data_IF_828977775194
#
_entry.id   IF_828977775194
#
_cell.length_a   1.000
_cell.length_b   1.000
_cell.length_c   1.000
_cell.angle_alpha   90.00
_cell.angle_beta   90.00
_cell.angle_gamma   90.00
#
_symmetry.space_group_name_H-M   'P 1'
#
loop_
_entity.id
_entity.type
_entity.pdbx_description
1 polymer ?
#
# COMPACT_ATOMS: atom_id res chain seq x y z
N UNK A 1 10.12 16.51 -5.11
CA UNK A 1 10.66 14.84 -5.85
C UNK A 1 11.55 14.41 -4.79
N UNK A 2 11.31 13.39 -3.82
CA UNK A 2 11.66 12.96 -2.70
C UNK A 2 12.36 11.79 -2.90
N UNK A 3 13.66 11.21 -2.34
CA UNK A 3 14.41 9.96 -2.70
C UNK A 3 15.20 9.60 -1.47
N UNK A 4 14.95 8.41 -1.26
CA UNK A 4 15.14 7.90 0.06
C UNK A 4 16.31 8.72 0.64
N UNK A 5 17.55 7.96 -0.62
CA UNK A 5 19.20 8.29 -0.72
C UNK A 5 19.70 9.33 -0.95
N UNK A 6 18.79 10.33 -1.61
CA UNK A 6 19.19 11.48 -1.74
C UNK A 6 19.68 11.41 -3.39
N UNK A 7 19.24 10.29 -4.43
CA UNK A 7 19.96 10.49 -5.52
C UNK A 7 19.37 11.09 -6.26
N UNK A 8 18.36 12.14 -6.26
CA UNK A 8 17.71 13.42 -6.91
C UNK A 8 16.61 13.72 -5.90
N UNK A 9 16.28 15.21 -6.31
CA UNK A 9 15.48 16.18 -5.66
C UNK A 9 16.23 16.10 -4.07
N UNK A 10 15.07 15.81 -3.51
CA UNK A 10 14.95 16.28 -1.87
C UNK A 10 15.37 14.91 -0.82
N UNK A 11 15.95 14.67 -0.30
CA UNK A 11 16.51 13.61 0.79
C UNK A 11 15.56 13.48 2.20
N UNK A 12 14.83 12.14 1.71
CA UNK A 12 13.98 11.46 2.87
C UNK A 12 12.66 11.38 1.94
N UNK A 13 11.76 10.29 3.83
CA UNK A 13 10.69 10.33 3.18
C UNK A 13 9.65 11.57 3.05
N UNK A 14 9.08 11.20 2.22
CA UNK A 14 7.27 11.83 1.64
C UNK A 14 6.67 12.72 2.55
N UNK A 15 7.01 12.02 4.34
CA UNK A 15 6.20 12.81 5.50
C UNK A 15 6.87 14.10 5.78
N UNK A 16 7.93 14.56 5.84
CA UNK A 16 9.00 15.10 6.37
C UNK A 16 8.70 16.20 5.48
N UNK A 17 8.80 16.49 3.83
CA UNK A 17 8.53 16.86 2.88
C UNK A 17 6.61 17.32 3.20
N UNK A 18 5.83 16.52 3.31
CA UNK A 18 4.37 16.86 3.68
C UNK A 18 3.77 17.81 5.02
N UNK A 19 4.99 17.59 6.25
CA UNK A 19 4.45 17.55 7.47
C UNK A 19 5.21 19.46 7.09
N UNK A 20 6.08 20.02 6.58
CA UNK A 20 6.57 20.84 6.31
C UNK A 20 5.80 21.70 5.34
N UNK A 21 4.63 21.13 4.29
CA UNK A 21 4.07 21.71 3.78
C UNK A 21 3.26 22.35 4.96
N UNK A 22 2.45 21.11 5.75
CA UNK A 22 0.85 21.72 6.26
C UNK A 22 1.66 22.78 7.63
N UNK A 23 3.07 22.75 7.66
CA UNK A 23 3.33 23.79 8.46
C UNK A 23 3.32 25.23 8.22
N UNK A 24 3.83 25.34 6.88
CA UNK A 24 3.81 26.29 5.67
C UNK A 24 2.54 27.26 5.48
N UNK A 25 1.48 25.73 5.25
CA UNK A 25 0.17 26.12 4.24
C UNK A 25 -1.05 25.53 5.10
N UNK A 26 -1.62 26.75 5.99
CA UNK A 26 -3.31 25.88 6.84
C UNK A 26 -3.87 25.66 5.87
N UNK A 27 -4.04 26.52 4.68
CA UNK A 27 -5.11 26.25 3.79
C UNK A 27 -5.37 24.77 3.13
N UNK A 28 -4.05 23.84 2.97
CA UNK A 28 -4.20 22.60 2.69
C UNK A 28 -5.35 21.83 3.98
N UNK A 29 -6.20 21.43 3.08
CA UNK A 29 -7.43 20.56 4.17
C UNK A 29 -7.70 19.43 3.69
N UNK A 30 -7.14 18.69 2.44
CA UNK A 30 -7.17 17.14 2.27
C UNK A 30 -5.92 17.12 1.53
N UNK A 31 -5.78 15.95 1.71
CA UNK A 31 -4.42 14.81 1.51
C UNK A 31 -4.41 13.52 1.37
N UNK A 32 -4.19 13.11 -0.31
CA UNK A 32 -4.61 12.32 -0.49
C UNK A 32 -2.93 10.94 -0.40
N UNK A 33 -2.94 10.16 0.29
CA UNK A 33 -1.95 9.04 0.37
C UNK A 33 -2.23 7.74 -0.05
N UNK A 34 -1.34 7.25 -0.87
CA UNK A 34 -1.51 5.99 -2.07
C UNK A 34 0.26 5.13 -2.19
N UNK A 35 0.49 4.18 -1.71
CA UNK A 35 1.52 3.73 -1.65
C UNK A 35 1.60 2.63 -0.44
N UNK A 36 2.89 2.18 -0.17
CA UNK A 36 3.34 0.89 1.16
C UNK A 36 2.23 1.48 2.10
N UNK A 37 1.31 0.23 2.79
CA UNK A 37 0.48 0.27 4.36
C UNK A 37 1.39 0.99 5.10
N UNK A 38 2.63 0.66 5.59
CA UNK A 38 3.42 2.01 6.47
C UNK A 38 3.15 2.97 6.00
N UNK A 39 3.88 3.35 4.82
CA UNK A 39 3.59 5.06 4.15
C UNK A 39 2.57 5.78 4.91
N UNK A 40 1.77 4.80 4.23
CA UNK A 40 0.20 5.49 4.43
C UNK A 40 -0.28 6.02 5.92
N UNK A 41 -0.11 4.73 6.77
CA UNK A 41 -0.24 4.73 8.26
C UNK A 41 0.52 6.28 8.48
N UNK A 42 2.20 6.18 8.27
CA UNK A 42 2.97 7.37 9.00
C UNK A 42 2.35 8.50 7.99
N UNK A 43 1.52 8.35 7.12
CA UNK A 43 1.41 9.96 6.62
C UNK A 43 0.21 10.13 7.64
N UNK A 44 -1.26 9.22 7.75
CA UNK A 44 -2.06 9.75 8.58
C UNK A 44 -2.32 10.10 9.58
N UNK A 45 -0.59 9.68 10.51
CA UNK A 45 -0.18 10.00 11.74
C UNK A 45 0.51 11.42 11.56
N UNK A 46 0.84 11.80 10.46
CA UNK A 46 1.49 12.89 10.50
C UNK A 46 0.19 14.03 10.10
N UNK A 47 -0.64 13.93 9.07
CA UNK A 47 -1.79 14.77 8.94
C UNK A 47 -2.84 14.93 10.65
N UNK A 48 -2.77 13.75 11.15
CA UNK A 48 -3.60 13.82 12.39
C UNK A 48 -3.80 15.40 13.49
N UNK A 49 -2.27 15.79 13.75
CA UNK A 49 -2.44 17.48 14.41
C UNK A 49 -3.21 18.35 13.22
N UNK A 50 -3.21 18.31 12.24
CA UNK A 50 -3.55 19.55 11.16
C UNK A 50 -4.95 18.97 11.02
N UNK A 51 -6.04 20.04 10.57
CA UNK A 51 -7.15 20.09 10.36
C UNK A 51 -7.24 19.35 8.68
N UNK A 52 -6.74 19.06 8.57
CA UNK A 52 -6.06 18.24 7.11
C UNK A 52 -7.01 16.74 7.29
N UNK A 53 -7.99 16.61 6.19
CA UNK A 53 -8.83 14.65 5.96
C UNK A 53 -8.07 14.30 5.13
N UNK A 54 -7.47 12.83 5.57
CA UNK A 54 -6.32 12.11 4.80
C UNK A 54 -7.07 11.11 4.49
N UNK A 55 -7.40 11.00 3.04
CA UNK A 55 -7.87 10.04 2.21
C UNK A 55 -7.01 9.37 1.78
N UNK A 56 -6.82 7.73 2.13
CA UNK A 56 -5.84 6.83 1.83
C UNK A 56 -6.73 5.64 0.83
N UNK A 57 -6.01 5.28 0.02
CA UNK A 57 -6.32 4.58 -0.75
C UNK A 57 -5.88 2.91 -0.46
N UNK A 58 -6.20 2.00 0.06
CA UNK A 58 -5.83 0.80 0.23
C UNK A 58 -5.67 -0.07 -0.65
N UNK A 59 -4.59 -0.69 -0.34
CA UNK A 59 -4.17 -1.83 -1.24
C UNK A 59 -4.01 -3.31 -0.80
N UNK A 60 -5.43 -3.59 -0.41
CA UNK A 60 -5.60 -5.31 0.34
C UNK A 60 -5.43 -6.16 -0.55
N UNK A 61 -5.64 -7.50 -0.32
CA UNK A 61 -5.00 -8.72 -1.49
C UNK A 61 -6.80 -8.40 -1.68
N UNK A 62 -7.13 -8.78 -2.80
CA UNK A 62 -8.05 -9.17 -3.63
C UNK A 62 -8.32 -10.41 -4.37
N UNK A 63 -9.25 -10.88 -4.43
CA UNK A 63 -9.53 -12.22 -5.46
C UNK A 63 -10.60 -12.38 -6.30
N UNK A 64 -11.59 -11.71 -5.90
CA UNK A 64 -12.56 -11.53 -7.17
C UNK A 64 -12.80 -10.29 -6.93
N UNK A 65 -12.46 -9.13 -6.54
CA UNK A 65 -12.84 -7.86 -6.69
C UNK A 65 -14.22 -6.97 -6.98
N UNK A 66 -15.39 -8.57 -6.94
CA UNK A 66 -16.80 -7.98 -6.59
C UNK A 66 -17.59 -7.98 -5.47
N UNK A 67 -16.66 -8.26 -4.31
CA UNK A 67 -18.06 -8.16 -2.79
C UNK A 67 -18.39 -9.89 -2.63
N UNK A 68 -17.96 -10.68 -3.32
CA UNK A 68 -18.52 -11.96 -3.07
C UNK A 68 -17.55 -12.56 -2.03
N UNK A 69 -16.02 -12.47 -2.01
CA UNK A 69 -15.13 -12.99 -0.99
C UNK A 69 -14.53 -12.72 0.27
N UNK A 70 -14.81 -11.10 0.39
CA UNK A 70 -14.88 -10.77 1.56
C UNK A 70 -13.22 -10.99 1.92
N UNK A 71 -12.18 -11.20 0.84
CA UNK A 71 -10.54 -11.21 0.85
C UNK A 71 -9.76 -9.95 1.09
N UNK A 72 -10.81 -8.73 0.21
CA UNK A 72 -9.95 -7.63 0.75
C UNK A 72 -11.44 -6.82 1.93
N UNK A 73 -11.39 -7.32 2.86
CA UNK A 73 -12.10 -6.66 4.15
C UNK A 73 -11.21 -5.68 4.48
N UNK A 74 -11.44 -4.84 5.60
CA UNK A 74 -10.75 -4.19 6.20
C UNK A 74 -11.78 -3.38 7.63
N UNK A 75 -11.08 -3.61 8.50
CA UNK A 75 -11.93 -2.72 9.53
C UNK A 75 -11.84 -0.96 9.20
N UNK A 76 -12.81 0.03 9.35
CA UNK A 76 -12.93 1.28 9.18
C UNK A 76 -13.89 1.89 10.19
N UNK A 77 -13.59 2.46 11.04
CA UNK A 77 -14.30 2.88 12.18
C UNK A 77 -15.16 2.28 12.96
N UNK A 78 -14.40 0.79 13.02
CA UNK A 78 -15.05 0.00 14.27
C UNK A 78 -15.70 -0.71 13.05
N UNK A 79 -16.27 -0.57 11.86
CA UNK A 79 -17.16 -1.60 10.90
C UNK A 79 -16.21 -2.22 9.74
N UNK A 80 -16.49 -3.49 9.40
CA UNK A 80 -15.66 -4.24 8.69
C UNK A 80 -16.15 -3.67 7.18
N UNK A 81 -15.12 -3.09 6.30
CA UNK A 81 -15.97 -2.73 4.78
C UNK A 81 -14.82 -3.86 3.97
N UNK A 82 -15.78 -3.55 2.34
CA UNK A 82 -14.53 -4.54 1.88
C UNK A 82 -14.27 -3.17 0.42
N UNK A 83 -12.69 -3.23 0.09
CA UNK A 83 -12.09 -2.37 -0.50
C UNK A 83 -12.64 -2.31 -1.76
N UNK A 84 -12.92 -3.67 -2.35
CA UNK A 84 -13.50 -3.89 -3.68
C UNK A 84 -14.69 -3.02 -3.85
N UNK A 85 -15.84 -2.57 -3.71
CA UNK A 85 -17.30 -2.24 -3.22
C UNK A 85 -17.23 -1.32 -2.77
N UNK A 86 -16.84 -1.27 -1.30
CA UNK A 86 -16.86 0.17 -0.46
C UNK A 86 -15.98 1.23 -0.84
N UNK A 87 -14.38 0.70 -1.34
CA UNK A 87 -13.70 1.40 -1.35
C UNK A 87 -13.13 1.87 -2.65
N UNK A 88 -11.85 1.70 -2.96
CA UNK A 88 -10.61 2.20 -2.49
C UNK A 88 -10.65 2.88 -1.37
N UNK A 89 -10.74 3.72 -1.53
CA UNK A 89 -10.51 5.33 -0.73
C UNK A 89 -11.47 5.51 0.47
N UNK A 90 -10.65 5.21 1.50
CA UNK A 90 -11.37 5.64 3.05
C UNK A 90 -10.64 6.68 3.75
N UNK A 91 -11.10 7.36 5.26
CA UNK A 91 -10.78 8.22 5.55
C UNK A 91 -9.55 7.08 6.73
N UNK A 92 -8.03 7.69 6.18
CA UNK A 92 -6.96 7.49 7.03
C UNK A 92 -6.59 7.19 7.98
N UNK A 93 -7.62 8.31 8.77
CA UNK A 93 -7.69 7.87 10.20
C UNK A 93 -9.00 7.00 11.27
N UNK A 94 -9.51 6.70 10.28
CA UNK A 94 -10.52 5.38 10.81
C UNK A 94 -9.94 4.03 10.65
N UNK A 95 -8.73 3.60 9.85
CA UNK A 95 -8.23 2.44 9.39
C UNK A 95 -7.34 2.13 10.44
N UNK A 96 -8.04 0.61 10.40
CA UNK A 96 -7.51 -0.22 11.85
C UNK A 96 -6.09 -1.06 10.65
N UNK A 97 -5.19 0.29 11.19
CA UNK A 97 -3.68 -0.53 9.97
C UNK A 97 -3.04 -1.35 10.65
N UNK A 98 -3.07 -1.91 11.87
CA UNK A 98 -2.41 -3.06 12.71
C UNK A 98 -3.24 -4.48 11.94
N UNK A 99 -4.72 -4.72 11.79
CA UNK A 99 -5.31 -5.86 11.30
C UNK A 99 -4.79 -5.59 10.14
N UNK A 100 -4.84 -4.22 9.05
CA UNK A 100 -4.46 -4.22 7.41
C UNK A 100 -3.22 -4.77 7.52
N UNK A 101 -2.07 -4.21 7.70
CA UNK A 101 -0.84 -5.05 7.88
C UNK A 101 -0.20 -6.05 8.29
N UNK A 102 -1.00 -6.45 8.88
CA UNK A 102 -1.26 -8.72 9.77
C UNK A 102 -1.82 -9.09 8.06
N UNK A 103 -2.68 -8.34 7.54
CA UNK A 103 -3.55 -9.11 6.57
C UNK A 103 -2.53 -9.52 5.30
N UNK A 104 -1.77 -8.07 4.85
CA UNK A 104 -1.03 -7.48 3.80
C UNK A 104 0.27 -9.27 3.85
N UNK A 105 0.63 -9.22 5.20
CA UNK A 105 1.50 -10.47 5.36
C UNK A 105 1.10 -11.58 5.45
N UNK A 106 -0.13 -12.15 4.91
CA UNK A 106 -0.98 -13.41 5.16
C UNK A 106 -0.27 -14.74 3.63
N UNK A 107 0.53 -14.10 2.80
CA UNK A 107 0.66 -14.61 1.97
C UNK A 107 1.93 -14.37 1.41
N UNK A 108 2.91 -14.18 2.30
CA UNK A 108 4.70 -13.98 1.94
C UNK A 108 5.31 -15.29 1.78
N UNK A 109 4.79 -16.30 2.71
CA UNK A 109 5.66 -17.59 2.30
C UNK A 109 4.99 -18.32 0.56
N UNK A 110 3.93 -18.18 0.68
CA UNK A 110 3.68 -18.81 -0.78
C UNK A 110 4.17 -17.44 -1.85
N UNK A 111 4.49 -16.49 -1.55
CA UNK A 111 4.89 -15.82 -2.40
C UNK A 111 6.15 -15.89 -2.66
N UNK A 112 7.02 -16.13 -1.47
CA UNK A 112 8.36 -16.38 -1.82
C UNK A 112 8.29 -18.18 -2.35
N UNK A 113 7.93 -18.97 -2.50
CA UNK A 113 7.75 -20.02 -3.03
C UNK A 113 7.43 -20.11 -4.45
N UNK A 114 6.47 -19.38 -4.47
CA UNK A 114 6.31 -19.11 -6.51
C UNK A 114 7.43 -18.24 -6.89
N UNK A 115 7.53 -17.31 -6.34
CA UNK A 115 9.47 -16.67 -6.85
C UNK A 115 10.24 -17.46 -7.07
N UNK A 116 10.86 -18.00 -6.02
CA UNK A 116 11.62 -19.07 -5.97
C UNK A 116 11.94 -20.07 -7.40
N UNK A 117 10.55 -20.53 -7.42
CA UNK A 117 9.85 -21.82 -8.62
C UNK A 117 9.78 -20.77 -9.63
N UNK A 118 9.42 -20.05 -9.78
CA UNK A 118 9.83 -19.12 -11.18
C UNK A 118 11.03 -18.59 -11.84
N UNK A 119 12.02 -18.76 -10.52
CA UNK A 119 13.38 -18.19 -11.19
C UNK A 119 14.26 -19.65 -11.40
N UNK A 120 13.91 -20.87 -10.72
CA UNK A 120 14.23 -22.17 -11.05
C UNK A 120 13.94 -22.81 -12.10
N UNK A 121 13.00 -22.26 -12.47
CA UNK A 121 12.43 -22.59 -14.15
C UNK A 121 12.72 -21.60 -15.28
N UNK A 122 13.68 -21.13 -14.99
CA UNK A 122 14.61 -20.33 -16.24
C UNK A 122 15.18 -21.98 -17.13
N UNK A 123 13.69 -22.52 -17.73
CA UNK A 123 14.01 -23.72 -18.51
C UNK A 123 15.10 -22.90 -19.77
N UNK A 124 15.98 -23.62 -19.52
CA UNK A 124 16.84 -23.45 -20.99
C UNK A 124 16.15 -24.79 -21.60
N UNK A 125 15.30 -24.00 -22.98
CA UNK A 125 15.34 -24.44 -24.09
C UNK A 125 16.19 -25.53 -24.38
N UNK A 126 15.43 -26.78 -24.54
CA UNK A 126 15.96 -28.22 -25.26
C UNK A 126 16.26 -28.56 -26.48
N UNK A 127 15.90 -27.23 -27.20
CA UNK A 127 15.42 -27.43 -28.58
C UNK A 127 17.03 -27.69 -29.74
N UNK A 128 17.98 -27.87 -28.64
CA UNK A 128 18.84 -28.42 -29.63
C UNK A 128 19.73 -29.59 -29.37
N UNK A 129 18.71 -30.57 -30.02
CA UNK A 129 19.53 -31.69 -30.42
C UNK A 129 18.49 -32.54 -31.07
N UNK A 130 18.65 -32.36 -31.97
CA UNK A 130 17.93 -32.77 -33.44
C UNK A 130 18.85 -33.31 -34.43
N UNK A 131 19.81 -34.13 -34.03
CA UNK A 131 20.85 -34.65 -34.86
C UNK A 131 20.41 -35.92 -35.27
N UNK A 132 19.47 -36.08 -36.19
CA UNK A 132 19.57 -37.78 -37.49
C UNK A 132 19.61 -37.47 -38.54
#
# INVERSE_FOLDING_TARGET
VTTDDGSYGQKGFVTQVLKELLDKDKLIKKVWTIGPAIMMKVTCETTKPYQAETIVSLNSIMVDGTGMCGSCRVTIGGETKFVCTDGPEFNGQLVDWTEFMNRLSRYKDSEKKSWDLYHEHTHVCSCERGTS
#
